data_IF_585491798498
#
_entry.id   IF_585491798498
#
_cell.length_a   1.000
_cell.length_b   1.000
_cell.length_c   1.000
_cell.angle_alpha   90.00
_cell.angle_beta   90.00
_cell.angle_gamma   90.00
#
_symmetry.space_group_name_H-M   'P 1'
#
loop_
_entity.id
_entity.type
_entity.pdbx_description
1 polymer ?
#
# COMPACT_ATOMS: atom_id res chain seq x y z
N UNK A 1 12.39 11.56 -15.39
CA UNK A 1 12.04 10.32 -16.33
C UNK A 1 10.43 10.21 -16.68
N UNK A 2 10.16 10.55 -17.82
CA UNK A 2 8.21 10.40 -18.10
C UNK A 2 7.99 8.63 -18.02
N UNK A 3 8.08 8.08 -17.52
CA UNK A 3 7.26 6.72 -17.63
C UNK A 3 6.06 6.44 -16.17
N UNK A 4 5.35 7.09 -16.04
CA UNK A 4 4.55 6.99 -14.94
C UNK A 4 2.98 6.71 -15.55
N UNK A 5 2.66 7.59 -16.73
CA UNK A 5 1.05 7.59 -16.89
C UNK A 5 0.79 5.55 -17.33
N UNK A 6 1.41 5.16 -18.15
CA UNK A 6 1.16 3.79 -18.50
C UNK A 6 1.18 2.42 -17.25
N UNK A 7 1.84 3.05 -16.33
CA UNK A 7 2.03 2.02 -15.24
C UNK A 7 0.59 2.39 -14.19
N UNK A 8 0.39 3.88 -14.04
CA UNK A 8 -0.96 4.28 -13.60
C UNK A 8 -2.14 3.48 -14.26
N UNK A 9 -2.55 3.60 -15.11
CA UNK A 9 -3.18 3.29 -15.86
C UNK A 9 -3.48 1.85 -15.76
N UNK A 10 -2.49 1.05 -15.85
CA UNK A 10 -2.09 -0.76 -16.03
C UNK A 10 -2.40 -0.96 -14.39
N UNK A 11 -2.15 0.02 -13.21
CA UNK A 11 -2.56 -0.54 -11.84
C UNK A 11 -3.67 -0.10 -11.44
N UNK A 12 -4.64 0.49 -12.37
CA UNK A 12 -6.45 1.34 -11.80
C UNK A 12 -7.10 -0.02 -12.82
N UNK A 13 -6.44 -0.32 -13.76
CA UNK A 13 -7.36 -1.50 -14.70
C UNK A 13 -6.83 -3.04 -13.22
N UNK A 14 -5.98 -3.62 -13.15
CA UNK A 14 -5.77 -4.49 -11.73
C UNK A 14 -6.59 -3.86 -10.79
N UNK A 15 -6.55 -3.13 -10.06
CA UNK A 15 -6.93 -2.92 -9.45
C UNK A 15 -8.87 -2.81 -9.18
N UNK A 16 -9.50 -2.11 -10.34
CA UNK A 16 -10.68 -2.42 -10.54
C UNK A 16 -11.01 -4.09 -10.90
N UNK A 17 -10.71 -4.68 -11.37
CA UNK A 17 -10.60 -6.36 -11.59
C UNK A 17 -10.76 -6.78 -10.27
N UNK A 18 -9.69 -6.35 -9.24
CA UNK A 18 -9.64 -6.86 -7.54
C UNK A 18 -10.63 -6.30 -7.42
N UNK A 19 -11.20 -5.43 -7.27
CA UNK A 19 -12.77 -4.95 -6.54
C UNK A 19 -13.83 -5.18 -7.36
N UNK A 20 -13.89 -5.56 -8.43
CA UNK A 20 -14.78 -6.77 -9.00
C UNK A 20 -15.16 -7.83 -8.25
N UNK A 21 -14.42 -8.46 -7.58
CA UNK A 21 -13.85 -9.77 -7.67
C UNK A 21 -14.25 -9.48 -5.99
N UNK A 22 -13.75 -8.60 -5.41
CA UNK A 22 -13.81 -8.66 -3.72
C UNK A 22 -14.53 -7.16 -3.46
N UNK A 23 -15.87 -7.14 -4.27
CA UNK A 23 -16.61 -5.59 -4.06
C UNK A 23 -17.11 -6.01 -2.46
N UNK A 24 -17.31 -6.09 -1.79
CA UNK A 24 -17.40 -6.22 -0.54
C UNK A 24 -16.67 -5.95 0.77
N UNK A 25 -15.29 -6.19 0.40
CA UNK A 25 -13.93 -5.59 0.76
C UNK A 25 -13.24 -4.20 0.42
N UNK A 26 -14.11 -3.85 -0.32
CA UNK A 26 -13.47 -2.15 -1.21
C UNK A 26 -13.17 -1.44 0.03
N UNK A 27 -12.41 -0.90 -0.34
CA UNK A 27 -11.61 0.63 0.83
C UNK A 27 -11.24 1.72 0.27
N UNK A 28 -12.60 2.70 -0.23
CA UNK A 28 -12.04 4.16 -1.29
C UNK A 28 -11.62 5.07 -0.64
N UNK A 29 -11.19 4.97 0.97
CA UNK A 29 -11.19 6.02 1.88
C UNK A 29 -9.17 5.66 1.75
N UNK A 30 -8.43 7.46 3.02
CA UNK A 30 -7.67 7.15 3.07
C UNK A 30 -6.60 6.20 3.73
N UNK A 31 -5.80 5.35 3.65
CA UNK A 31 -4.61 4.83 4.05
C UNK A 31 -3.29 5.42 4.64
N UNK A 32 -2.53 4.71 5.54
CA UNK A 32 -1.60 4.93 6.16
C UNK A 32 -0.67 3.96 5.73
N UNK A 33 0.49 4.41 5.03
CA UNK A 33 1.73 3.64 4.54
C UNK A 33 2.97 4.33 5.31
N UNK A 34 3.58 3.27 5.87
CA UNK A 34 4.94 3.52 6.40
C UNK A 34 6.36 2.72 5.99
N UNK A 35 6.76 3.89 5.56
CA UNK A 35 8.41 3.59 4.55
C UNK A 35 9.59 4.33 5.57
N UNK A 36 10.80 3.83 4.94
CA UNK A 36 11.97 4.42 4.84
C UNK A 36 12.62 5.75 3.80
N UNK A 37 11.90 6.04 2.66
CA UNK A 37 11.40 6.70 1.68
C UNK A 37 11.15 8.42 2.28
N UNK A 38 12.12 9.00 2.26
CA UNK A 38 12.40 10.49 2.52
C UNK A 38 10.99 11.27 2.02
N UNK A 39 10.07 12.30 2.84
CA UNK A 39 9.55 13.17 2.16
C UNK A 39 9.81 13.89 0.93
N UNK A 40 10.55 14.40 0.73
CA UNK A 40 11.62 14.84 -0.28
C UNK A 40 11.04 14.06 -1.58
N UNK A 41 11.64 12.87 -1.72
CA UNK A 41 11.64 12.30 -2.55
C UNK A 41 9.92 11.68 -2.36
N UNK A 42 9.40 11.09 -1.60
CA UNK A 42 7.77 10.92 -1.71
C UNK A 42 7.02 11.92 -2.50
N UNK A 43 7.20 13.13 -1.96
CA UNK A 43 6.44 14.39 -2.30
C UNK A 43 6.71 14.81 -4.04
N UNK A 44 8.07 14.73 -3.93
CA UNK A 44 8.48 15.07 -5.47
C UNK A 44 8.16 13.78 -6.52
N UNK A 45 8.18 12.37 -6.19
CA UNK A 45 8.18 11.51 -7.16
C UNK A 45 7.27 10.16 -6.68
N UNK A 46 6.01 10.25 -6.00
CA UNK A 46 5.39 9.45 -5.11
C UNK A 46 6.12 8.59 -4.45
N UNK A 47 5.75 7.19 -4.34
CA UNK A 47 5.89 6.04 -3.96
C UNK A 47 6.08 5.10 -4.70
N UNK A 48 7.47 4.68 -5.26
CA UNK A 48 7.67 3.79 -6.19
C UNK A 48 6.97 2.00 -6.03
N UNK A 49 6.67 1.48 -7.36
CA UNK A 49 6.32 0.46 -7.13
C UNK A 49 7.02 -0.60 -6.85
N UNK A 50 7.00 -1.71 -6.68
CA UNK A 50 8.03 -2.65 -5.70
C UNK A 50 8.75 -3.71 -6.92
N UNK A 51 8.48 -3.17 -7.97
CA UNK A 51 8.49 -4.29 -9.38
C UNK A 51 7.84 -5.09 -9.66
N UNK A 52 7.19 -6.02 -8.33
CA UNK A 52 6.03 -6.98 -9.29
C UNK A 52 4.84 -6.35 -9.61
N UNK A 53 4.54 -7.52 -10.50
CA UNK A 53 3.47 -7.97 -11.48
C UNK A 53 2.10 -8.47 -10.78
N UNK A 54 2.17 -9.27 -10.38
CA UNK A 54 0.74 -10.03 -9.59
C UNK A 54 0.36 -9.47 -8.57
N UNK A 55 -1.47 -9.41 -8.83
CA UNK A 55 -2.38 -8.78 -8.56
C UNK A 55 -3.36 -9.49 -6.91
N UNK A 56 -2.94 -11.01 -7.29
CA UNK A 56 -3.13 -11.87 -6.48
C UNK A 56 -3.07 -11.23 -5.02
N UNK A 57 -4.23 -11.55 -4.40
CA UNK A 57 -4.16 -11.00 -2.69
C UNK A 57 -3.74 -12.38 -1.73
N UNK A 58 -3.55 -13.19 -2.17
CA UNK A 58 -3.14 -14.95 -1.62
C UNK A 58 -1.76 -14.57 -1.42
N UNK A 59 -1.03 -14.65 -2.73
CA UNK A 59 0.44 -14.50 -3.36
C UNK A 59 0.77 -13.52 -2.83
N UNK A 60 0.04 -12.09 -2.47
CA UNK A 60 0.72 -11.01 -1.49
C UNK A 60 1.00 -11.63 -0.08
N UNK A 61 -0.41 -11.58 0.70
CA UNK A 61 0.01 -12.34 1.84
C UNK A 61 1.10 -13.52 2.10
N UNK A 62 1.91 -14.55 0.76
CA UNK A 62 2.50 -15.74 1.29
C UNK A 62 3.67 -14.92 0.67
N UNK A 63 4.04 -13.54 0.67
CA UNK A 63 5.01 -13.13 0.58
C UNK A 63 6.01 -13.03 1.92
N UNK A 64 4.98 -12.68 3.13
CA UNK A 64 5.56 -12.04 4.28
C UNK A 64 5.65 -13.67 5.39
N UNK A 65 5.31 -14.80 4.51
CA UNK A 65 6.30 -16.03 5.33
C UNK A 65 7.55 -16.57 4.86
N UNK A 66 7.40 -16.49 3.88
CA UNK A 66 8.75 -16.55 2.55
C UNK A 66 10.30 -16.19 3.52
N UNK A 67 10.24 -15.60 5.06
CA UNK A 67 11.27 -15.18 5.09
C UNK A 67 12.77 -15.66 5.41
N UNK A 68 13.39 -15.95 4.36
CA UNK A 68 14.73 -16.50 4.44
C UNK A 68 15.25 -17.46 2.38
N UNK A 69 14.55 -16.86 1.84
CA UNK A 69 14.66 -17.34 1.11
C UNK A 69 14.86 -15.72 0.23
N UNK A 70 15.70 -15.30 -0.87
CA UNK A 70 15.83 -13.98 -2.04
C UNK A 70 14.47 -14.85 -2.97
N UNK A 71 13.31 -14.74 -2.90
CA UNK A 71 12.68 -14.64 -4.15
C UNK A 71 12.10 -13.33 -4.36
N UNK A 72 12.14 -12.98 -5.52
CA UNK A 72 12.26 -11.78 -6.14
C UNK A 72 10.60 -11.67 -5.97
N UNK A 73 10.24 -10.07 -5.34
CA UNK A 73 8.87 -9.52 -4.90
C UNK A 73 8.14 -9.61 -6.43
N UNK A 74 7.09 -10.44 -6.46
CA UNK A 74 5.98 -10.60 -7.08
C UNK A 74 5.10 -10.10 -7.01
N UNK A 75 4.90 -9.25 -5.92
CA UNK A 75 3.53 -8.49 -5.81
C UNK A 75 3.73 -7.11 -6.51
N UNK A 76 2.41 -7.00 -7.28
CA UNK A 76 2.58 -5.56 -7.58
C UNK A 76 1.28 -4.49 -5.96
N UNK A 77 0.86 -5.21 -5.19
CA UNK A 77 0.52 -4.95 -4.25
C UNK A 77 1.01 -4.07 -3.23
N UNK A 78 0.84 -3.57 -2.11
CA UNK A 78 1.29 -3.17 -0.74
C UNK A 78 0.42 -3.15 0.34
N UNK A 79 0.84 -3.48 1.59
CA UNK A 79 -0.22 -3.39 2.48
C UNK A 79 0.19 -2.20 3.11
N UNK A 80 -1.21 -1.91 3.56
CA UNK A 80 -1.26 -0.26 4.91
C UNK A 80 -1.99 -0.69 6.14
N UNK A 81 -2.56 0.40 6.78
CA UNK A 81 -3.69 0.17 7.31
C UNK A 81 -4.18 1.03 7.25
N UNK A 82 -5.75 1.21 8.11
CA UNK A 82 -6.71 2.39 8.03
C UNK A 82 -5.69 3.51 9.38
N UNK A 83 -4.92 3.43 10.26
CA UNK A 83 -4.71 3.82 11.07
C UNK A 83 -3.14 4.08 11.07
N UNK A 84 -2.33 5.34 11.80
CA UNK A 84 -1.14 5.55 11.28
C UNK A 84 -0.02 4.81 12.60
N UNK A 85 -0.18 4.30 13.65
CA UNK A 85 0.55 3.60 14.38
C UNK A 85 1.45 1.92 14.42
N UNK A 86 0.56 1.52 13.15
CA UNK A 86 0.74 0.35 13.38
C UNK A 86 2.23 0.48 11.94
N UNK A 87 1.28 1.18 10.85
CA UNK A 87 2.68 1.28 9.82
C UNK A 87 3.66 2.57 10.22
N UNK A 88 3.61 2.68 11.52
CA UNK A 88 4.56 3.34 12.37
C UNK A 88 5.76 2.55 12.48
N UNK A 89 5.29 1.40 12.61
CA UNK A 89 6.19 -0.16 13.09
C UNK A 89 6.91 -0.28 11.85
N UNK A 90 6.42 -0.77 10.62
CA UNK A 90 6.84 -1.45 9.60
C UNK A 90 7.95 -0.26 9.35
N UNK A 91 7.69 1.41 9.51
CA UNK A 91 8.60 2.19 9.01
C UNK A 91 9.92 2.14 10.17
N UNK A 92 9.69 2.04 11.27
CA UNK A 92 10.60 1.84 12.09
C UNK A 92 11.30 3.65 12.80
N UNK A 93 11.84 3.76 13.99
CA UNK A 93 12.60 5.30 14.10
C UNK A 93 12.92 5.89 13.55
N UNK A 94 12.68 7.05 12.78
CA UNK A 94 13.04 8.02 11.80
C UNK A 94 12.78 7.37 10.28
N UNK A 95 11.83 6.56 10.36
CA UNK A 95 10.74 6.56 9.55
C UNK A 95 10.12 7.54 9.28
N UNK A 96 9.15 7.04 8.06
CA UNK A 96 7.87 8.16 8.05
C UNK A 96 6.50 7.38 7.54
N UNK A 97 5.59 7.77 7.85
CA UNK A 97 3.83 7.31 7.74
C UNK A 97 3.35 8.32 6.91
N UNK A 98 3.18 7.93 5.50
CA UNK A 98 2.51 8.78 4.35
C UNK A 98 0.88 8.64 4.82
N UNK A 99 0.16 9.22 4.45
CA UNK A 99 -1.13 9.09 4.22
C UNK A 99 -1.73 9.68 3.07
N UNK A 100 -2.36 8.12 2.46
CA UNK A 100 -2.03 8.63 1.09
C UNK A 100 -4.16 8.18 0.52
N UNK A 101 -4.51 8.25 -0.55
CA UNK A 101 -5.80 7.83 -1.48
C UNK A 101 -5.08 6.63 -2.34
N UNK A 102 -5.40 5.73 -2.10
CA UNK A 102 -4.39 4.82 -3.53
C UNK A 102 -5.38 4.51 -4.53
N UNK A 103 -4.29 4.61 -5.64
CA UNK A 103 -4.61 4.38 -7.06
C UNK A 103 -5.50 3.35 -6.80
N UNK A 104 -6.82 3.35 -7.24
CA UNK A 104 -7.81 2.53 -7.64
C UNK A 104 -8.67 1.88 -6.38
N UNK A 105 -8.09 3.00 -4.89
CA UNK A 105 -8.82 2.35 -4.21
C UNK A 105 -7.92 1.27 -3.38
N UNK A 106 -8.18 0.70 -2.10
CA UNK A 106 -7.38 -0.80 -1.84
C UNK A 106 -8.61 -1.85 -1.52
N UNK A 107 -8.68 -3.32 -1.29
CA UNK A 107 -8.96 -3.53 -0.24
C UNK A 107 -8.47 -4.56 0.93
N UNK A 108 -9.93 -4.22 2.20
CA UNK A 108 -9.34 -5.10 2.82
C UNK A 108 -9.38 -6.61 2.63
N UNK A 109 -8.03 -6.76 3.04
CA UNK A 109 -7.62 -8.65 2.86
C UNK A 109 -8.38 -9.28 3.92
N UNK A 110 -8.67 -8.93 5.06
CA UNK A 110 -9.05 -9.75 6.02
C UNK A 110 -10.41 -10.04 5.56
N UNK A 111 -11.36 -9.19 5.04
CA UNK A 111 -12.92 -9.15 4.35
C UNK A 111 -13.06 -10.03 3.28
N UNK A 112 -12.08 -9.83 2.48
CA UNK A 112 -11.48 -10.33 0.99
C UNK A 112 -11.12 -11.79 1.21
N UNK A 113 -10.63 -12.46 1.72
CA UNK A 113 -9.75 -13.65 2.15
C UNK A 113 -10.37 -14.64 3.40
N UNK A 114 -10.96 -13.66 3.81
CA UNK A 114 -11.72 -14.44 5.19
C UNK A 114 -10.32 -15.00 6.24
N UNK A 115 -10.74 -16.25 7.28
CA UNK A 115 -9.83 -16.65 8.06
C UNK A 115 -9.15 -17.29 7.81
N UNK A 116 -7.91 -16.98 8.47
CA UNK A 116 -6.84 -18.32 8.59
C UNK A 116 -7.00 -19.06 8.58
N UNK A 117 -6.69 -20.39 7.41
CA UNK A 117 -6.87 -21.62 7.52
C UNK A 117 -5.14 -22.78 7.29
N UNK A 118 -5.72 -23.47 8.23
CA UNK A 118 -4.14 -23.97 7.89
C UNK A 118 -4.63 -25.38 7.62
N UNK A 119 -4.45 -25.96 6.80
CA UNK A 119 -4.54 -27.18 6.64
C UNK A 119 -3.01 -28.09 6.29
N UNK A 120 -2.70 -28.79 7.96
CA UNK A 120 -1.19 -29.26 8.39
C UNK A 120 -1.00 -30.46 7.33
N UNK A 121 -2.28 -31.36 6.67
CA UNK A 121 -2.27 -32.90 6.35
C UNK A 121 -1.93 -32.22 4.70
N UNK A 122 -2.13 -30.99 4.52
CA UNK A 122 -2.30 -30.71 3.18
C UNK A 122 -1.21 -29.76 2.82
N UNK A 123 -1.00 -29.56 3.95
CA UNK A 123 0.35 -27.92 3.60
C UNK A 123 -0.14 -27.03 2.86
N UNK A 124 -1.45 -26.85 2.95
CA UNK A 124 -1.84 -25.62 2.31
C UNK A 124 -2.42 -24.40 3.55
N UNK A 125 -2.48 -23.16 3.16
CA UNK A 125 -2.25 -22.05 3.75
C UNK A 125 -3.27 -21.40 3.01
N UNK A 126 -4.50 -20.71 3.72
CA UNK A 126 -5.45 -20.14 2.76
C UNK A 126 -6.02 -18.87 3.82
N UNK A 127 -6.90 -17.99 3.17
CA UNK A 127 -6.90 -16.94 4.23
C UNK A 127 -6.16 -15.78 4.73
N UNK A 128 -6.59 -14.62 5.18
CA UNK A 128 -5.78 -13.91 5.93
C UNK A 128 -4.18 -14.86 6.71
N UNK A 129 -3.42 -14.09 6.73
CA UNK A 129 -2.28 -14.72 7.18
C UNK A 129 -1.63 -14.02 8.41
N UNK A 130 -2.01 -12.25 8.06
CA UNK A 130 -2.26 -11.62 9.75
C UNK A 130 -3.09 -10.75 9.83
N UNK A 131 -4.11 -11.68 10.28
CA UNK A 131 -5.13 -10.70 10.60
C UNK A 131 -5.39 -9.92 11.74
N UNK A 132 -4.36 -9.69 12.60
CA UNK A 132 -4.25 -8.70 13.41
C UNK A 132 -3.92 -7.43 12.85
N UNK A 133 -3.25 -7.04 11.48
CA UNK A 133 -2.54 -6.16 10.91
C UNK A 133 -3.58 -5.21 10.08
N UNK A 134 -5.14 -5.53 10.46
CA UNK A 134 -6.26 -4.99 9.57
C UNK A 134 -5.60 -4.45 7.98
N UNK A 135 -5.24 -5.31 7.24
CA UNK A 135 -4.04 -4.68 5.90
C UNK A 135 -5.33 -4.28 5.06
N UNK A 136 -5.38 -3.30 4.15
CA UNK A 136 -5.29 -2.75 3.29
C UNK A 136 -4.72 -3.04 2.24
N UNK A 137 -4.41 -4.24 1.30
CA UNK A 137 -4.34 -4.21 0.51
C UNK A 137 -3.64 -3.12 -1.12
N UNK A 138 -3.20 -2.38 -1.81
CA UNK A 138 -3.37 -1.21 -2.83
C UNK A 138 -2.78 -1.42 -3.52
N UNK A 139 -2.57 -1.22 -4.69
CA UNK A 139 -1.26 -1.11 -6.10
C UNK A 139 0.14 -0.35 -5.51
N UNK A 140 1.04 -0.67 -5.82
CA UNK A 140 2.09 -0.49 -4.95
C UNK A 140 2.71 1.16 -6.00
N UNK A 141 2.75 1.49 -7.19
CA UNK A 141 2.94 2.94 -7.28
C UNK A 141 2.04 3.60 -6.80
N UNK A 142 2.59 4.84 -5.74
CA UNK A 142 1.36 5.49 -5.55
C UNK A 142 1.76 7.25 -6.28
N UNK A 143 1.29 7.90 -6.97
CA UNK A 143 1.76 9.08 -7.03
C UNK A 143 1.65 10.48 -6.24
N UNK A 144 2.24 11.01 -6.37
CA UNK A 144 2.73 12.72 -5.12
C UNK A 144 1.31 12.80 -4.75
N UNK A 145 0.48 13.47 -5.87
CA UNK A 145 -0.53 14.31 -5.92
C UNK A 145 -1.94 13.05 -4.85
N UNK A 146 -1.72 11.62 -4.84
CA UNK A 146 -2.68 11.44 -4.19
C UNK A 146 -1.59 10.91 -2.46
N UNK A 147 -0.57 11.84 -2.28
CA UNK A 147 -0.24 11.64 -1.12
C UNK A 147 -0.97 12.88 -0.40
N UNK A 148 -1.74 12.76 0.64
CA UNK A 148 -2.21 13.92 1.31
C UNK A 148 -1.24 15.03 2.41
N UNK A 149 0.01 14.12 3.41
CA UNK A 149 0.97 14.56 3.58
C UNK A 149 1.59 13.00 4.32
N UNK A 150 2.42 13.37 5.49
CA UNK A 150 3.03 12.82 6.44
C UNK A 150 3.06 12.85 7.77
N UNK A 151 3.58 12.09 8.42
CA UNK A 151 4.23 12.30 10.04
C UNK A 151 5.36 11.37 10.05
N UNK A 152 6.53 12.15 10.83
CA UNK A 152 8.03 11.68 11.00
C UNK A 152 7.82 10.72 12.28
N UNK A 153 8.40 9.08 12.28
CA UNK A 153 8.39 8.16 13.48
C UNK A 153 9.28 8.46 14.46
N UNK A 154 8.93 9.00 15.56
CA UNK A 154 9.88 9.44 16.48
C UNK A 154 10.26 8.10 16.97
N UNK A 155 10.76 7.80 18.82
CA UNK A 155 10.89 7.11 19.10
C UNK A 155 10.13 5.78 19.58
N UNK A 156 10.10 4.95 19.80
CA UNK A 156 8.99 3.96 20.65
C UNK A 156 9.23 4.34 21.79
N UNK A 157 7.94 3.96 22.34
CA UNK A 157 7.42 4.37 23.92
C UNK A 157 6.84 2.80 24.66
N UNK A 158 7.13 2.39 25.18
CA UNK A 158 6.99 1.16 25.74
C UNK A 158 5.96 1.55 26.89
N UNK A 159 5.43 2.56 27.27
CA UNK A 159 4.42 2.37 27.94
C UNK A 159 3.50 2.27 27.26
N UNK A 160 3.06 2.85 25.93
CA UNK A 160 2.13 2.78 25.30
C UNK A 160 2.32 1.45 24.22
N UNK A 161 3.25 0.75 24.25
CA UNK A 161 3.19 -0.22 22.67
C UNK A 161 3.27 0.52 21.62
N UNK A 162 4.04 1.72 21.42
CA UNK A 162 3.49 2.26 20.11
C UNK A 162 4.98 3.26 19.68
N UNK A 163 5.38 3.45 18.81
CA UNK A 163 6.16 4.65 17.96
C UNK A 163 5.44 5.87 18.39
N UNK A 164 6.16 6.64 18.53
CA UNK A 164 5.44 8.15 18.84
C UNK A 164 5.20 8.61 17.20
N UNK A 165 4.24 9.61 16.83
CA UNK A 165 4.20 10.07 15.58
C UNK A 165 4.52 11.86 16.03
N UNK A 166 5.17 12.10 14.81
CA UNK A 166 5.30 13.76 15.04
C UNK A 166 4.35 14.43 14.46
N UNK A 167 4.07 16.09 14.01
CA UNK A 167 3.18 16.44 13.74
C UNK A 167 3.15 16.14 12.29
N UNK A 168 1.51 16.05 11.62
CA UNK A 168 0.94 15.81 10.37
C UNK A 168 1.76 16.91 9.52
N UNK A 169 2.27 16.77 8.71
CA UNK A 169 2.99 17.78 7.46
C UNK A 169 1.77 17.44 6.18
N UNK A 170 1.44 18.69 5.83
CA UNK A 170 0.53 18.27 4.77
C UNK A 170 1.19 18.45 3.54
N UNK A 171 0.56 17.59 2.16
CA UNK A 171 2.09 17.81 1.15
C UNK A 171 0.58 18.77 0.22
N UNK A 172 1.62 20.02 -0.33
CA UNK A 172 0.95 21.17 -1.01
C UNK A 172 0.85 20.23 -2.66
N UNK A 173 1.09 19.70 -2.77
CA UNK A 173 0.88 19.05 -3.95
C UNK A 173 -0.40 18.03 -4.33
N UNK A 174 -1.41 18.05 -3.13
CA UNK A 174 -1.90 16.97 -2.78
C UNK A 174 -3.16 16.97 -3.65
N UNK A 175 -3.70 16.71 -4.42
CA UNK A 175 -4.88 16.68 -5.57
C UNK A 175 -5.39 15.25 -6.07
N UNK A 176 -6.14 14.62 -5.14
CA UNK A 176 -6.43 13.40 -4.91
C UNK A 176 -7.65 13.09 -6.50
N UNK A 177 -7.68 12.23 -7.70
CA UNK A 177 -8.06 12.62 -8.77
C UNK A 177 -7.26 13.63 -9.55
N UNK A 178 -6.77 14.26 -9.29
CA UNK A 178 -6.03 15.38 -10.47
C UNK A 178 -5.34 14.11 -11.89
N UNK A 179 -4.50 13.75 -11.33
CA UNK A 179 -4.41 12.19 -11.95
C UNK A 179 -5.29 11.33 -13.19
N UNK A 180 -6.48 11.54 -12.80
CA UNK A 180 -7.73 11.13 -13.82
C UNK A 180 -7.95 12.04 -14.80
N UNK A 181 -7.73 13.15 -14.87
CA UNK A 181 -7.96 14.67 -15.51
C UNK A 181 -6.77 14.84 -16.92
N UNK A 182 -5.37 14.19 -16.40
CA UNK A 182 -4.57 14.18 -17.25
C UNK A 182 -5.15 13.37 -18.60
N UNK A 183 -5.40 14.02 -19.38
CA UNK A 183 -5.71 13.32 -20.81
C UNK A 183 -4.37 13.09 -21.15
N UNK A 184 -4.93 11.30 -21.11
CA UNK A 184 -3.76 10.81 -21.94
C UNK A 184 -3.35 11.18 -23.79
N UNK A 185 -2.82 12.65 -23.49
CA UNK A 185 -2.27 13.04 -24.72
C UNK A 185 -1.07 12.14 -25.62
N UNK A 186 -1.48 10.76 -25.64
CA UNK A 186 -0.76 9.91 -26.82
C UNK A 186 -0.36 10.73 -28.04
N UNK A 187 1.05 11.28 -27.69
CA UNK A 187 0.98 11.82 -29.08
C UNK A 187 1.45 10.86 -30.04
N UNK A 188 0.24 10.77 -30.68
CA UNK A 188 -0.10 10.01 -31.90
C UNK A 188 1.20 10.57 -33.03
N UNK A 189 1.48 9.78 -33.63
CA UNK A 189 3.23 9.26 -34.42
C UNK A 189 4.12 10.23 -34.62
#
# INVERSE_FOLDING_TARGET
MKVQAPVLQWQRQEMNKLKERHSHAFCGGPVFHGTGLSPDQVLLEGIPATGGRDFDLMEHQRQFIQVGEAKEEQSALRGSCLAAPTPAGFAGEGGWVYKLYPVGGGIDVNAALGPKKVDMAKGTLEGSIMPGETEIAFASYQPSCQIEGYYQVGSYSEAHGKYRLGKFVPNPHFAPGAWESERITVAQP
#
